data_IF_086537446907
#
_entry.id   IF_086537446907
#
_cell.length_a   1.000
_cell.length_b   1.000
_cell.length_c   1.000
_cell.angle_alpha   90.00
_cell.angle_beta   90.00
_cell.angle_gamma   90.00
#
_symmetry.space_group_name_H-M   'P 1'
#
loop_
_entity.id
_entity.type
_entity.pdbx_description
1 polymer ?
#
# COMPACT_ATOMS: atom_id res chain seq x y z
N UNK A 1 1.07 -20.35 31.03
CA UNK A 1 1.20 -20.94 29.06
C UNK A 1 0.30 -20.04 28.84
N UNK A 2 0.63 -18.96 27.56
CA UNK A 2 -0.20 -18.66 26.70
C UNK A 2 -1.11 -19.03 25.76
N UNK A 3 -2.10 -19.11 26.12
CA UNK A 3 -2.63 -19.83 24.73
C UNK A 3 -2.99 -18.77 23.47
N UNK A 4 -2.82 -18.93 22.62
CA UNK A 4 -2.71 -18.25 21.41
C UNK A 4 -4.23 -19.13 20.55
N UNK A 5 -5.25 -18.37 20.97
CA UNK A 5 -6.60 -18.84 20.70
C UNK A 5 -7.07 -17.72 18.93
N UNK A 6 -5.96 -17.75 18.13
CA UNK A 6 -6.33 -16.90 16.87
C UNK A 6 -7.32 -18.06 16.15
N UNK A 7 -8.37 -17.59 16.03
CA UNK A 7 -9.56 -18.25 15.64
C UNK A 7 -9.77 -17.92 13.79
N UNK A 8 -9.08 -16.99 13.39
CA UNK A 8 -8.80 -16.57 12.07
C UNK A 8 -8.19 -17.48 11.34
N UNK A 9 -8.89 -18.03 10.23
CA UNK A 9 -8.51 -18.59 9.25
C UNK A 9 -7.33 -17.80 8.74
N UNK A 10 -6.38 -18.27 8.08
CA UNK A 10 -4.63 -17.74 7.46
C UNK A 10 -5.87 -17.47 5.96
N UNK A 11 -5.76 -16.22 5.42
CA UNK A 11 -6.26 -15.83 4.11
C UNK A 11 -5.29 -16.45 3.63
N UNK A 12 -5.94 -17.07 2.18
CA UNK A 12 -4.73 -17.62 1.46
C UNK A 12 -5.16 -16.61 0.00
N UNK A 13 -5.54 -15.61 0.19
CA UNK A 13 -5.11 -14.25 -1.37
C UNK A 13 -4.09 -14.30 -0.91
N UNK A 14 -3.28 -14.99 -1.76
CA UNK A 14 -2.04 -14.11 -2.38
C UNK A 14 -2.60 -13.59 -3.97
N UNK A 15 -1.87 -12.63 -4.19
CA UNK A 15 -1.48 -12.72 -5.49
C UNK A 15 -0.81 -13.48 -6.19
N UNK A 16 -1.01 -13.21 -7.92
CA UNK A 16 0.02 -13.69 -8.55
C UNK A 16 1.43 -12.88 -8.34
N UNK A 17 2.34 -13.97 -8.17
CA UNK A 17 3.77 -13.25 -8.35
C UNK A 17 4.22 -13.02 -10.19
N UNK A 18 5.06 -12.18 -9.40
CA UNK A 18 5.42 -11.77 -11.51
C UNK A 18 5.98 -13.37 -11.79
N UNK A 19 7.06 -14.21 -11.21
CA UNK A 19 7.09 -15.76 -11.21
C UNK A 19 6.39 -16.35 -12.39
N UNK A 20 4.76 -16.36 -10.67
CA UNK A 20 4.00 -17.41 -11.22
C UNK A 20 2.81 -17.06 -12.52
N UNK A 21 2.83 -15.57 -13.42
CA UNK A 21 2.81 -15.20 -14.66
C UNK A 21 3.70 -15.49 -15.39
N UNK A 22 4.62 -15.71 -15.44
CA UNK A 22 5.89 -16.08 -16.40
C UNK A 22 5.48 -17.34 -16.24
N UNK A 23 5.08 -18.29 -15.33
CA UNK A 23 4.94 -20.05 -15.62
C UNK A 23 3.57 -20.29 -16.23
N UNK A 24 2.31 -18.88 -16.09
CA UNK A 24 1.26 -18.81 -16.66
C UNK A 24 1.48 -18.67 -18.64
N UNK A 25 2.53 -17.65 -18.82
CA UNK A 25 3.19 -17.68 -20.12
C UNK A 25 3.04 -18.46 -20.58
N UNK A 26 4.52 -19.16 -20.13
CA UNK A 26 4.76 -20.53 -20.41
C UNK A 26 4.18 -21.44 -21.09
N UNK A 27 3.04 -22.01 -19.79
CA UNK A 27 2.29 -22.94 -19.95
C UNK A 27 1.12 -22.80 -21.44
N UNK A 28 0.87 -21.05 -21.15
CA UNK A 28 -0.08 -21.04 -22.53
C UNK A 28 0.63 -21.43 -23.66
N UNK A 29 1.86 -21.42 -24.05
CA UNK A 29 2.81 -21.26 -25.46
C UNK A 29 2.79 -22.86 -25.45
N UNK A 30 2.72 -23.64 -24.65
CA UNK A 30 3.07 -25.26 -24.60
C UNK A 30 1.32 -25.01 -24.91
N UNK A 31 0.83 -24.46 -24.95
CA UNK A 31 -1.00 -25.18 -25.43
C UNK A 31 -1.77 -25.80 -24.23
N UNK A 32 -1.01 -25.80 -22.91
CA UNK A 32 -1.82 -26.16 -21.49
C UNK A 32 -3.50 -25.40 -21.47
N UNK A 33 -4.40 -26.16 -21.09
CA UNK A 33 -5.69 -25.50 -20.59
C UNK A 33 -5.82 -24.83 -19.59
N UNK A 34 -6.66 -23.46 -19.12
CA UNK A 34 -6.30 -23.52 -18.00
C UNK A 34 -6.75 -23.69 -16.49
N UNK A 35 -7.39 -25.20 -16.66
CA UNK A 35 -7.66 -26.10 -16.00
C UNK A 35 -6.24 -26.48 -15.49
N UNK A 36 -5.34 -27.19 -16.66
CA UNK A 36 -3.79 -27.61 -16.23
C UNK A 36 -3.15 -26.61 -15.50
N UNK A 37 -3.37 -25.44 -15.93
CA UNK A 37 -2.57 -24.25 -15.39
C UNK A 37 -2.30 -24.19 -13.65
N UNK A 38 -4.24 -23.51 -13.77
CA UNK A 38 -4.71 -24.10 -12.13
C UNK A 38 -4.03 -24.99 -11.48
N UNK A 39 -4.45 -26.13 -11.75
CA UNK A 39 -3.88 -27.18 -10.74
C UNK A 39 -2.40 -27.10 -10.61
N UNK A 40 -1.27 -26.46 -11.60
CA UNK A 40 -0.32 -26.81 -11.57
C UNK A 40 0.03 -25.87 -10.36
N UNK A 41 -0.40 -24.46 -10.48
CA UNK A 41 -0.26 -23.61 -9.66
C UNK A 41 -0.41 -23.41 -8.16
N UNK A 42 -1.74 -24.42 -7.91
CA UNK A 42 -2.48 -24.25 -6.92
C UNK A 42 -3.36 -23.25 -6.71
N UNK A 43 -3.92 -22.74 -8.18
CA UNK A 43 -4.96 -21.77 -7.81
C UNK A 43 -6.09 -22.04 -8.70
N UNK A 44 -7.17 -20.94 -8.29
CA UNK A 44 -8.41 -21.39 -8.84
C UNK A 44 -8.24 -21.37 -10.32
N UNK A 45 -9.02 -22.29 -11.49
CA UNK A 45 -8.91 -21.61 -12.70
C UNK A 45 -9.47 -20.34 -12.88
N UNK A 46 -10.70 -19.54 -12.38
CA UNK A 46 -11.14 -18.28 -12.51
C UNK A 46 -10.10 -17.53 -12.13
N UNK A 47 -9.06 -17.64 -11.13
CA UNK A 47 -8.05 -16.44 -10.79
C UNK A 47 -7.01 -16.98 -12.32
N UNK A 48 -6.24 -17.94 -12.86
CA UNK A 48 -5.75 -17.56 -14.37
C UNK A 48 -6.78 -17.19 -15.06
N UNK A 49 -8.03 -17.62 -15.62
CA UNK A 49 -8.38 -16.89 -16.76
C UNK A 49 -8.48 -15.59 -16.57
N UNK A 50 -9.17 -14.80 -15.68
CA UNK A 50 -8.64 -13.43 -15.27
C UNK A 50 -7.75 -12.70 -15.43
N UNK A 51 -6.34 -13.48 -15.26
CA UNK A 51 -5.31 -13.22 -15.43
C UNK A 51 -4.83 -12.88 -16.88
N UNK A 52 -5.40 -14.18 -17.51
CA UNK A 52 -5.25 -13.88 -18.60
C UNK A 52 -5.63 -12.63 -19.84
N UNK A 53 -7.15 -12.61 -19.18
CA UNK A 53 -8.26 -11.89 -19.78
C UNK A 53 -7.08 -10.38 -19.29
N UNK A 54 -6.51 -9.83 -18.18
CA UNK A 54 -5.89 -8.98 -18.08
C UNK A 54 -4.60 -8.40 -18.84
N UNK A 55 -4.56 -9.73 -19.09
CA UNK A 55 -2.78 -9.54 -19.77
C UNK A 55 -2.69 -9.44 -21.28
N UNK A 56 -3.85 -10.29 -21.67
CA UNK A 56 -4.24 -9.87 -23.29
C UNK A 56 -4.28 -8.38 -24.08
N UNK A 57 -3.50 -8.34 -25.25
CA UNK A 57 -3.48 -7.48 -25.91
C UNK A 57 -3.49 -7.65 -27.17
N UNK A 58 -3.84 -6.43 -27.87
CA UNK A 58 -4.18 -6.69 -29.62
C UNK A 58 -2.41 -6.12 -29.71
N UNK A 59 -1.85 -7.15 -31.07
CA UNK A 59 -0.47 -6.42 -31.32
C UNK A 59 -1.18 -6.38 -32.34
N UNK A 60 0.38 -5.77 -33.55
CA UNK A 60 0.32 -5.71 -35.10
C UNK A 60 1.28 -6.71 -34.98
N UNK A 61 1.17 -7.04 -36.09
CA UNK A 61 2.30 -8.07 -37.28
C UNK A 61 2.76 -7.43 -38.11
N UNK A 62 4.36 -7.59 -38.60
CA UNK A 62 4.94 -6.88 -39.45
C UNK A 62 4.27 -6.84 -40.96
N UNK A 63 3.21 -7.54 -41.55
CA UNK A 63 2.38 -7.31 -42.38
C UNK A 63 1.37 -6.75 -42.15
N UNK A 64 1.23 -5.60 -40.74
CA UNK A 64 -0.15 -4.93 -40.30
C UNK A 64 -0.97 -5.63 -39.96
N UNK A 65 -1.05 -7.12 -40.16
CA UNK A 65 -2.27 -8.00 -39.36
C UNK A 65 -2.82 -7.72 -38.12
N UNK A 66 -3.63 -8.03 -37.37
CA UNK A 66 -3.56 -8.23 -35.60
C UNK A 66 -3.79 -9.60 -35.31
N UNK A 67 -3.37 -9.60 -34.27
CA UNK A 67 -3.40 -10.78 -33.30
C UNK A 67 -3.57 -10.46 -31.97
N UNK A 68 -4.06 -11.66 -31.42
CA UNK A 68 -4.15 -11.28 -29.79
C UNK A 68 -2.90 -12.25 -28.83
N UNK A 69 -2.41 -11.43 -27.71
CA UNK A 69 -1.50 -12.46 -27.62
C UNK A 69 -1.58 -11.98 -25.63
N UNK A 70 -1.53 -13.03 -24.42
CA UNK A 70 -1.07 -12.77 -23.71
C UNK A 70 0.48 -12.02 -23.27
N UNK A 71 0.38 -11.20 -22.48
CA UNK A 71 1.75 -10.76 -21.91
C UNK A 71 1.65 -10.43 -20.43
N UNK A 72 2.83 -11.39 -19.97
CA UNK A 72 2.72 -11.22 -18.38
C UNK A 72 3.16 -9.77 -17.74
N UNK A 73 3.91 -9.02 -18.59
CA UNK A 73 4.19 -7.36 -18.28
C UNK A 73 2.73 -6.72 -18.17
N UNK A 74 2.29 -6.97 -19.27
CA UNK A 74 1.08 -6.37 -19.40
C UNK A 74 0.33 -6.39 -18.39
N UNK A 75 -0.16 -7.45 -17.99
CA UNK A 75 -1.34 -7.98 -17.12
C UNK A 75 -0.54 -7.65 -15.35
N UNK A 76 0.70 -7.55 -15.36
CA UNK A 76 1.36 -6.95 -13.87
C UNK A 76 1.25 -5.62 -14.17
N UNK A 77 1.30 -3.99 -15.22
CA UNK A 77 1.21 -3.16 -15.57
C UNK A 77 0.07 -2.81 -15.23
N UNK A 78 -0.91 -3.55 -15.50
CA UNK A 78 -3.08 -3.11 -15.43
C UNK A 78 -2.95 -3.77 -13.82
N UNK A 79 -2.25 -4.37 -13.25
CA UNK A 79 -2.38 -4.78 -11.64
C UNK A 79 -2.06 -3.93 -10.88
N UNK A 80 -0.39 -3.00 -11.11
CA UNK A 80 -0.10 -2.08 -10.16
C UNK A 80 -1.10 -0.92 -10.95
N UNK A 81 -1.66 -0.35 -11.87
CA UNK A 81 -2.14 0.59 -12.01
C UNK A 81 -3.65 0.60 -11.40
N UNK A 82 -4.58 -0.55 -11.44
CA UNK A 82 -5.34 -0.80 -10.85
C UNK A 82 -5.45 -0.67 -8.98
N UNK A 83 -4.03 -1.41 -8.80
CA UNK A 83 -3.74 -1.09 -7.52
C UNK A 83 -3.49 0.15 -6.84
N UNK A 84 -2.67 1.06 -7.65
CA UNK A 84 -2.50 2.38 -7.28
C UNK A 84 -3.79 3.10 -6.73
N UNK A 85 -5.03 2.38 -7.72
CA UNK A 85 -6.27 3.62 -7.66
C UNK A 85 -6.88 2.95 -6.21
N UNK A 86 -6.12 1.98 -5.74
CA UNK A 86 -6.97 1.39 -4.33
C UNK A 86 -6.14 2.00 -3.28
N UNK A 87 -7.21 1.98 -2.10
CA UNK A 87 -6.67 2.60 -0.96
C UNK A 87 -7.61 4.16 -0.57
N UNK A 88 -7.41 4.73 0.33
CA UNK A 88 -7.68 5.96 1.31
C UNK A 88 -6.59 7.23 0.64
N UNK A 89 -7.24 7.83 -0.44
CA UNK A 89 -6.62 8.99 -0.93
C UNK A 89 -6.15 9.79 0.29
N UNK A 90 -5.01 10.75 0.61
CA UNK A 90 -4.30 11.65 1.02
C UNK A 90 -5.39 12.66 1.75
N UNK A 91 -5.86 13.04 2.35
CA UNK A 91 -6.18 13.85 3.28
C UNK A 91 -5.42 15.37 3.48
N UNK A 92 -4.28 15.17 2.95
CA UNK A 92 -3.56 16.66 3.58
C UNK A 92 -3.91 17.94 2.32
N UNK A 93 -3.82 17.48 0.82
CA UNK A 93 -4.88 18.58 0.45
C UNK A 93 -6.01 19.38 1.06
N UNK A 94 -6.73 18.69 1.76
CA UNK A 94 -8.19 18.97 2.02
C UNK A 94 -7.79 19.37 3.65
N UNK A 95 -6.84 18.86 4.10
CA UNK A 95 -6.48 19.70 6.09
C UNK A 95 -5.03 20.73 5.56
N UNK A 96 -4.70 21.08 4.47
CA UNK A 96 -3.70 22.08 4.49
C UNK A 96 -3.55 22.75 5.72
N UNK A 97 -4.52 24.26 6.00
CA UNK A 97 -5.10 24.72 7.05
C UNK A 97 -4.64 23.85 8.32
N UNK A 98 -4.79 23.05 8.84
CA UNK A 98 -4.76 22.24 10.17
C UNK A 98 -3.23 21.49 9.50
N UNK A 99 -2.74 20.79 8.56
CA UNK A 99 -1.49 20.82 8.73
C UNK A 99 -0.30 21.82 8.92
N UNK A 100 -0.21 23.14 8.14
CA UNK A 100 0.73 24.06 8.46
C UNK A 100 0.38 24.69 9.69
N UNK A 101 -0.74 24.85 10.68
CA UNK A 101 -0.94 24.96 12.03
C UNK A 101 -0.11 23.83 12.80
N UNK A 102 0.05 22.94 12.43
CA UNK A 102 0.60 22.28 13.46
C UNK A 102 2.20 22.18 13.59
N UNK A 103 2.09 22.11 11.73
CA UNK A 103 3.92 21.94 11.99
C UNK A 103 4.09 23.85 12.60
N UNK A 104 3.28 24.55 12.60
CA UNK A 104 4.13 26.21 13.59
C UNK A 104 3.99 25.66 15.07
N UNK A 105 3.11 24.75 14.93
CA UNK A 105 2.97 24.34 16.89
C UNK A 105 4.20 23.72 17.36
N UNK A 106 3.80 22.34 16.74
CA UNK A 106 5.30 21.49 16.55
C UNK A 106 6.51 22.03 16.66
N UNK A 107 6.99 23.14 15.45
CA UNK A 107 8.65 23.02 14.98
C UNK A 107 8.95 24.61 16.12
N UNK A 108 7.61 25.12 16.81
CA UNK A 108 7.88 26.62 17.51
C UNK A 108 7.96 26.34 18.86
N UNK A 109 6.47 25.65 19.17
CA UNK A 109 6.27 25.57 20.72
C UNK A 109 6.32 24.18 21.23
N UNK A 110 6.71 23.42 20.34
CA UNK A 110 7.33 21.62 20.72
C UNK A 110 6.20 21.02 21.03
N UNK A 111 4.85 21.51 21.17
CA UNK A 111 3.79 20.32 21.47
C UNK A 111 4.11 19.69 20.70
N UNK A 112 3.22 17.93 21.40
CA UNK A 112 3.03 16.85 21.13
C UNK A 112 2.01 16.96 19.28
N UNK A 113 2.31 16.02 18.53
CA UNK A 113 1.08 15.91 17.70
C UNK A 113 -0.47 15.68 18.47
N UNK A 114 -0.10 14.45 19.33
CA UNK A 114 -1.92 14.59 20.38
C UNK A 114 -1.91 15.79 20.84
N UNK A 115 -1.05 16.77 21.19
CA UNK A 115 -1.61 18.08 22.09
C UNK A 115 -2.71 18.63 20.69
N UNK A 116 -1.70 18.75 19.68
CA UNK A 116 -2.11 19.82 18.71
C UNK A 116 -3.86 18.89 17.87
N UNK A 117 -3.95 17.78 17.83
CA UNK A 117 -5.39 17.68 17.17
C UNK A 117 -6.34 17.31 18.57
N UNK A 118 -6.23 17.29 20.16
CA UNK A 118 -6.70 17.26 20.72
C UNK A 118 -7.05 18.87 21.21
N UNK A 119 -6.49 19.83 20.56
CA UNK A 119 -6.60 21.03 21.07
C UNK A 119 -7.87 21.39 19.64
N UNK A 120 -7.17 21.07 18.68
CA UNK A 120 -8.55 21.68 17.56
C UNK A 120 -9.53 20.99 17.37
N UNK A 121 -9.57 19.86 18.28
CA UNK A 121 -10.90 19.27 18.43
C UNK A 121 -11.79 20.04 18.96
N UNK A 122 -11.27 20.47 20.25
CA UNK A 122 -11.96 21.52 21.20
C UNK A 122 -12.44 22.83 21.34
N UNK A 123 -12.05 23.69 20.45
CA UNK A 123 -11.50 24.64 19.91
C UNK A 123 -13.10 24.83 18.48
N UNK A 124 -13.86 25.61 18.96
CA UNK A 124 -14.74 25.85 18.01
C UNK A 124 -14.64 26.46 16.43
N UNK A 125 -13.26 26.75 16.75
CA UNK A 125 -13.25 27.45 15.46
C UNK A 125 -13.06 26.82 14.26
N UNK A 126 -12.40 25.22 14.58
CA UNK A 126 -12.05 24.11 13.58
C UNK A 126 -13.22 23.18 13.44
N UNK A 127 -14.17 23.47 13.80
CA UNK A 127 -15.53 22.57 13.62
C UNK A 127 -15.84 22.42 12.30
N UNK A 128 -15.67 23.57 11.13
CA UNK A 128 -16.20 23.12 10.04
C UNK A 128 -14.83 23.10 9.37
N UNK A 129 -13.82 23.00 9.93
CA UNK A 129 -12.45 22.80 8.90
C UNK A 129 -12.29 20.60 9.03
N UNK A 130 -11.27 20.57 8.22
CA UNK A 130 -10.81 19.24 8.28
C UNK A 130 -9.62 19.01 9.13
N UNK A 131 -9.99 18.45 9.97
CA UNK A 131 -8.95 17.99 10.96
C UNK A 131 -8.42 16.24 10.71
N UNK A 132 -7.19 16.15 10.40
CA UNK A 132 -6.79 14.67 10.62
C UNK A 132 -6.14 14.21 12.27
N UNK A 133 -7.28 12.52 12.23
CA UNK A 133 -6.81 12.20 13.36
C UNK A 133 -5.03 11.96 13.90
N UNK A 134 -4.90 11.76 14.88
CA UNK A 134 -3.43 11.50 15.52
C UNK A 134 -2.45 10.92 14.64
N UNK A 135 -2.95 9.21 14.82
CA UNK A 135 -2.47 8.73 13.79
C UNK A 135 -1.99 8.45 12.34
N UNK A 136 -3.13 9.85 11.66
CA UNK A 136 -2.85 10.20 10.33
C UNK A 136 -1.74 11.54 10.73
N UNK A 137 -1.69 11.67 11.03
CA UNK A 137 -0.71 13.65 11.47
C UNK A 137 0.70 12.45 11.40
N UNK A 138 0.82 11.73 12.50
CA UNK A 138 2.04 10.31 12.96
C UNK A 138 2.42 10.09 11.17
N UNK A 139 1.47 9.34 10.39
CA UNK A 139 2.10 9.07 9.59
C UNK A 139 2.53 10.02 8.41
N UNK A 140 2.07 11.00 8.49
CA UNK A 140 2.27 12.05 7.66
C UNK A 140 4.07 12.27 7.80
N UNK A 141 4.40 12.47 9.51
CA UNK A 141 5.34 12.97 9.77
C UNK A 141 6.37 12.16 9.64
N UNK A 142 6.21 10.73 10.04
CA UNK A 142 6.96 9.45 9.39
C UNK A 142 7.25 9.34 7.64
N UNK A 143 6.63 9.78 7.09
CA UNK A 143 6.34 9.82 5.25
C UNK A 143 7.11 10.89 4.58
N UNK A 144 7.53 11.92 6.16
CA UNK A 144 8.41 13.27 5.09
C UNK A 144 7.25 14.08 4.43
N UNK A 145 5.73 13.71 5.02
CA UNK A 145 5.21 14.79 4.18
C UNK A 145 4.85 16.36 4.65
N UNK A 146 5.32 16.57 5.89
CA UNK A 146 5.52 17.32 6.76
C UNK A 146 7.36 17.77 7.22
N UNK A 147 7.51 19.37 7.34
CA UNK A 147 8.31 20.13 7.40
C UNK A 147 8.69 19.37 8.98
N UNK A 148 8.07 19.19 9.77
CA UNK A 148 8.50 18.45 11.08
C UNK A 148 8.75 17.36 10.64
N UNK A 149 10.17 16.68 11.45
CA UNK A 149 10.86 15.39 11.29
C UNK A 149 10.69 14.66 12.71
N UNK A 150 10.89 13.29 12.26
CA UNK A 150 11.00 12.40 13.70
C UNK A 150 12.08 13.16 14.86
N UNK A 151 12.64 13.69 14.41
CA UNK A 151 13.53 14.74 15.43
C UNK A 151 13.04 15.98 16.38
N UNK A 152 12.26 16.57 15.78
CA UNK A 152 11.44 17.59 16.15
C UNK A 152 10.22 16.97 17.20
N UNK A 153 10.13 15.63 17.19
CA UNK A 153 8.84 15.25 17.92
C UNK A 153 9.26 14.50 19.80
N UNK A 154 8.59 14.85 20.42
CA UNK A 154 9.31 14.83 21.89
C UNK A 154 9.10 13.32 22.19
N UNK A 155 10.17 12.97 22.33
CA UNK A 155 9.96 11.29 22.91
C UNK A 155 10.14 9.97 22.09
N UNK A 156 9.93 10.59 20.44
CA UNK A 156 9.71 9.72 19.10
C UNK A 156 10.80 9.01 19.18
N UNK A 157 11.99 9.64 19.37
CA UNK A 157 13.14 8.61 18.89
C UNK A 157 13.53 8.40 20.79
N UNK A 158 13.79 7.04 20.46
CA UNK A 158 14.39 6.50 21.87
C UNK A 158 16.17 5.83 21.35
N UNK A 159 16.85 6.31 22.19
CA UNK A 159 18.01 5.87 21.64
C UNK A 159 18.47 4.66 22.09
N UNK A 160 19.22 3.87 21.45
CA UNK A 160 19.20 2.43 21.41
C UNK A 160 20.50 2.21 22.57
N UNK A 161 19.63 1.54 23.85
CA UNK A 161 19.99 1.01 25.02
C UNK A 161 21.94 0.95 24.76
N UNK A 162 22.99 1.27 26.14
CA UNK A 162 24.11 0.84 25.45
C UNK A 162 24.56 -1.07 25.58
N UNK A 163 24.53 -1.57 24.90
CA UNK A 163 25.15 -2.98 25.09
C UNK A 163 26.06 -3.23 25.82
N UNK A 164 26.25 -3.25 26.79
CA UNK A 164 27.12 -3.92 27.95
C UNK A 164 27.30 -5.59 27.66
N UNK A 165 28.89 -5.29 27.03
CA UNK A 165 28.96 -6.76 26.64
C UNK A 165 30.19 -7.05 28.14
N UNK A 166 29.10 -8.45 28.71
CA UNK A 166 30.05 -9.32 29.61
C UNK A 166 31.05 -9.61 28.47
N UNK A 167 32.13 -9.72 29.73
CA UNK A 167 33.56 -9.96 29.35
C UNK A 167 33.35 -11.35 30.01
#
# INVERSE_FOLDING_TARGET
>A
MVHNNCTTKKRSFKHLSSYERGEIYALLKEGRSIRYIAKKLNRSPSTISREIKRGTTTQLRSDLSSYTSYFPETGQAVYEKNRSNCGAKFKAAKAEDFLKYAENKILHEKWSPDAVVGYCKKDPSWNNKTIVCTKTLYNYIDRGLLKVKNIDLPLKLRLKPRCHFSN
#
